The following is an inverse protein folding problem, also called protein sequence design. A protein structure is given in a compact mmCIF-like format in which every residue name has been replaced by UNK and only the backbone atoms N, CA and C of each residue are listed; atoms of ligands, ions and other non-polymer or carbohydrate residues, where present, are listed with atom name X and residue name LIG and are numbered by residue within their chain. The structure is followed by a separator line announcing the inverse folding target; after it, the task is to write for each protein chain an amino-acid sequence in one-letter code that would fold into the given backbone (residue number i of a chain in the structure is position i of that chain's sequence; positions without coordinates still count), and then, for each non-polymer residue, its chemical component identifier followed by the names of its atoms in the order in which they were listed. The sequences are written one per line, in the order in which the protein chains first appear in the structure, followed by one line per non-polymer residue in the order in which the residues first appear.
data_IF_283096432405
#
_entry.id   IF_283096432405
#
_cell.length_a   1.000
_cell.length_b   1.000
_cell.length_c   1.000
_cell.angle_alpha   90.00
_cell.angle_beta   90.00
_cell.angle_gamma   90.00
#
_symmetry.space_group_name_H-M   'P 1'
#
loop_
_entity.id
_entity.type
_entity.pdbx_description
1 polymer ?
#
# COMPACT_ATOMS: atom_id res chain seq x y z
N UNK A 1 16.69 -21.90 18.11
CA UNK A 1 16.18 -21.59 17.12
C UNK A 1 16.33 -19.73 17.69
N UNK A 2 16.83 -19.14 16.96
CA UNK A 2 16.77 -17.98 17.39
C UNK A 2 16.00 -16.68 17.19
N UNK A 3 15.58 -16.13 17.98
CA UNK A 3 14.49 -15.32 18.24
C UNK A 3 14.20 -13.88 17.05
N UNK A 4 15.24 -13.73 16.81
CA UNK A 4 15.66 -12.61 15.66
C UNK A 4 14.89 -13.20 14.46
N UNK A 5 15.01 -14.28 13.88
CA UNK A 5 14.67 -14.72 13.03
C UNK A 5 12.95 -14.78 13.22
N UNK A 6 12.08 -15.45 14.78
CA UNK A 6 10.79 -15.20 14.43
C UNK A 6 9.97 -14.06 14.18
N UNK A 7 10.73 -13.14 15.29
CA UNK A 7 10.56 -11.41 14.77
C UNK A 7 10.58 -11.07 13.85
N UNK A 8 11.15 -11.05 12.77
CA UNK A 8 11.21 -11.02 11.25
C UNK A 8 10.06 -11.30 10.51
N UNK A 9 10.04 -12.68 10.90
CA UNK A 9 8.51 -13.24 10.48
C UNK A 9 7.75 -13.02 10.90
N UNK A 10 7.12 -12.10 11.87
CA UNK A 10 5.75 -12.33 12.55
C UNK A 10 5.70 -10.43 11.96
N UNK A 11 6.87 -9.68 11.57
CA UNK A 11 6.49 -8.52 11.11
C UNK A 11 6.15 -8.32 9.82
N UNK A 12 6.63 -8.86 8.79
CA UNK A 12 6.60 -8.94 7.05
C UNK A 12 4.55 -9.63 6.90
N UNK A 13 4.00 -10.09 7.92
CA UNK A 13 2.43 -10.21 7.82
C UNK A 13 1.74 -9.07 7.34
N UNK A 14 2.21 -7.54 7.98
CA UNK A 14 1.26 -6.97 7.96
C UNK A 14 0.62 -6.28 6.68
N UNK A 15 1.14 -6.35 5.80
CA UNK A 15 0.08 -5.54 4.91
C UNK A 15 -0.83 -6.30 3.63
N UNK A 16 -0.79 -7.30 3.95
CA UNK A 16 -2.16 -8.32 3.26
C UNK A 16 -2.99 -8.50 4.18
N UNK A 17 -2.41 -8.62 6.00
CA UNK A 17 -3.43 -8.30 6.84
C UNK A 17 -4.25 -7.21 6.88
N UNK A 18 -3.73 -5.75 6.96
CA UNK A 18 -4.04 -4.98 7.36
C UNK A 18 -4.89 -4.32 5.98
N UNK A 19 -4.70 -4.70 4.96
CA UNK A 19 -5.28 -4.73 3.80
C UNK A 19 -6.48 -5.53 3.81
N UNK A 20 -6.84 -6.67 3.88
CA UNK A 20 -7.52 -7.64 4.57
C UNK A 20 -8.70 -6.96 5.56
N UNK A 21 -8.20 -6.81 6.70
CA UNK A 21 -8.80 -6.03 7.42
C UNK A 21 -9.86 -4.73 7.33
N UNK A 22 -9.04 -3.97 6.54
CA UNK A 22 -9.75 -2.79 5.99
C UNK A 22 -10.39 -3.15 5.09
N UNK A 23 -10.44 -3.86 4.10
CA UNK A 23 -11.60 -4.01 3.18
C UNK A 23 -12.53 -4.58 3.27
N UNK A 24 -12.63 -5.62 4.91
CA UNK A 24 -13.23 -6.08 5.74
C UNK A 24 -14.27 -5.05 6.52
N UNK A 25 -13.90 -4.27 7.42
CA UNK A 25 -14.21 -2.82 7.69
C UNK A 25 -15.01 -1.91 6.88
N UNK A 26 -14.38 -1.53 5.87
CA UNK A 26 -15.22 -0.11 4.60
C UNK A 26 -15.92 -1.09 3.70
N UNK A 27 -15.22 -2.39 3.41
CA UNK A 27 -15.58 -2.28 1.59
C UNK A 27 -15.04 -2.77 0.73
N UNK A 28 -15.04 -3.42 -0.04
CA UNK A 28 -14.34 -3.99 -1.21
C UNK A 28 -14.31 -2.62 -2.04
N UNK A 29 -15.17 -2.02 -2.51
CA UNK A 29 -15.13 -1.08 -3.48
C UNK A 29 -14.47 0.37 -2.97
N UNK A 30 -13.74 0.69 -1.71
CA UNK A 30 -12.75 1.51 -0.95
C UNK A 30 -11.24 1.47 -1.10
N UNK A 31 -10.83 2.31 -1.60
CA UNK A 31 -9.48 2.33 -2.32
C UNK A 31 -8.48 3.12 -1.22
N UNK A 32 -7.63 2.26 -0.43
CA UNK A 32 -7.18 2.14 0.76
C UNK A 32 -5.80 2.70 0.21
N UNK A 33 -5.04 3.84 0.71
CA UNK A 33 -4.28 4.69 0.40
C UNK A 33 -3.64 4.69 1.98
N UNK A 34 -2.41 4.36 1.93
CA UNK A 34 -1.54 3.76 2.66
C UNK A 34 -0.09 4.80 3.12
N UNK A 35 -0.16 5.99 3.97
CA UNK A 35 0.70 6.73 4.33
C UNK A 35 2.26 6.17 4.44
N UNK A 36 2.90 6.50 3.50
CA UNK A 36 4.24 5.58 3.26
C UNK A 36 5.18 7.30 3.19
N UNK A 37 5.45 7.69 4.05
CA UNK A 37 6.62 9.18 4.00
C UNK A 37 6.19 9.99 2.92
N UNK A 38 6.52 10.74 2.23
CA UNK A 38 6.21 11.64 1.31
C UNK A 38 4.95 10.95 0.11
N UNK A 39 4.54 9.91 0.31
CA UNK A 39 3.68 9.12 -0.90
C UNK A 39 2.79 8.69 0.34
N UNK A 40 1.56 7.98 -0.63
CA UNK A 40 0.42 6.96 -0.67
C UNK A 40 0.42 6.10 -1.21
N UNK A 41 0.63 5.31 -0.72
CA UNK A 41 0.48 3.70 -1.47
C UNK A 41 -0.88 2.78 -1.48
N UNK A 42 -1.18 2.33 -2.82
CA UNK A 42 -2.16 1.19 -3.02
C UNK A 42 -1.31 -0.09 -2.82
N UNK A 43 -2.37 -1.13 -3.07
CA UNK A 43 -1.49 -2.76 -2.73
C UNK A 43 -2.61 -3.42 -3.58
N UNK A 44 -2.22 -4.50 -4.27
CA UNK A 44 -2.98 -5.79 -4.35
C UNK A 44 -4.07 -5.04 -5.87
N UNK A 45 -5.72 -5.43 -5.32
CA UNK A 45 -6.54 -4.89 -6.72
C UNK A 45 -6.11 -3.33 -6.37
N UNK A 46 -6.30 -3.10 -5.57
CA UNK A 46 -6.57 -1.28 -5.05
C UNK A 46 -5.29 -0.36 -6.40
N UNK A 47 -3.91 -1.19 -6.07
CA UNK A 47 -3.01 -0.92 -7.18
C UNK A 47 -2.67 -1.09 -8.34
N UNK A 48 -3.72 -1.86 -8.57
CA UNK A 48 -4.13 -2.42 -10.05
C UNK A 48 -5.25 -1.55 -10.76
N UNK A 49 -6.45 -1.02 -10.18
CA UNK A 49 -7.24 0.17 -10.33
C UNK A 49 -6.44 1.43 -9.98
N UNK A 50 -5.93 1.88 -9.70
CA UNK A 50 -5.07 2.52 -9.39
C UNK A 50 -3.94 3.00 -10.81
N UNK A 51 -3.25 2.12 -10.93
CA UNK A 51 -2.15 2.01 -11.98
C UNK A 51 -2.54 2.28 -13.06
N UNK A 52 -4.15 1.52 -12.93
CA UNK A 52 -4.62 1.66 -14.80
C UNK A 52 -5.48 2.73 -15.08
N UNK A 53 -5.94 3.34 -13.81
CA UNK A 53 -7.05 4.20 -14.18
C UNK A 53 -5.76 5.49 -14.36
N UNK A 54 -4.66 5.93 -13.97
CA UNK A 54 -3.86 6.95 -13.86
C UNK A 54 -2.88 6.57 -15.02
N UNK A 55 -2.25 5.56 -15.37
CA UNK A 55 -1.16 5.37 -16.40
C UNK A 55 -0.36 5.39 -15.20
N UNK A 56 -0.44 4.85 -13.59
CA UNK A 56 0.65 4.97 -12.75
C UNK A 56 2.01 3.32 -12.60
N UNK A 57 3.42 3.26 -12.55
CA UNK A 57 3.62 2.19 -13.18
C UNK A 57 3.78 1.57 -11.42
N UNK A 58 3.84 0.28 -11.48
CA UNK A 58 3.56 -0.45 -10.23
C UNK A 58 5.13 -0.64 -9.91
N UNK A 59 5.42 -0.58 -8.40
CA UNK A 59 6.38 -0.92 -8.30
C UNK A 59 6.89 -2.41 -7.20
N UNK A 60 7.50 -3.03 -7.57
CA UNK A 60 7.86 -4.41 -6.91
C UNK A 60 7.80 -3.76 -5.19
N UNK A 61 7.13 -4.25 -4.49
CA UNK A 61 7.09 -3.73 -3.23
C UNK A 61 7.88 -4.96 -1.83
N UNK A 62 7.73 -5.94 -2.00
CA UNK A 62 7.66 -7.52 -1.59
C UNK A 62 7.22 -8.43 -2.36
N UNK A 63 8.54 -9.84 -2.05
CA UNK A 63 7.87 -11.15 -3.02
C UNK A 63 8.06 -12.12 -2.02
N UNK A 64 7.08 -12.56 -1.15
CA UNK A 64 6.50 -13.79 -0.74
C UNK A 64 7.08 -15.28 -1.76
N UNK A 65 6.70 -16.07 -0.79
CA UNK A 65 6.96 -17.60 -1.15
C UNK A 65 5.24 -18.01 -2.11
N UNK A 66 4.41 -17.34 -1.35
CA UNK A 66 3.13 -17.32 -2.26
C UNK A 66 2.34 -15.99 -2.88
N UNK A 67 3.13 -14.86 -3.11
CA UNK A 67 2.48 -14.13 -3.37
C UNK A 67 3.56 -13.09 -3.60
N UNK A 68 2.94 -12.04 -4.54
CA UNK A 68 4.17 -10.70 -4.78
C UNK A 68 3.41 -9.39 -4.51
N UNK A 69 3.75 -8.82 -3.54
CA UNK A 69 3.31 -7.47 -3.16
C UNK A 69 4.10 -6.25 -3.92
N UNK A 70 2.55 -5.24 -5.01
CA UNK A 70 3.33 -4.42 -5.88
C UNK A 70 2.33 -2.82 -5.30
N UNK A 71 2.75 -2.37 -5.54
CA UNK A 71 2.87 -0.92 -4.71
C UNK A 71 2.54 0.08 -6.08
N UNK A 72 1.47 0.82 -6.26
CA UNK A 72 0.98 2.32 -6.98
C UNK A 72 1.17 3.31 -6.17
N UNK A 73 1.98 4.06 -6.50
CA UNK A 73 2.57 5.66 -5.66
C UNK A 73 2.21 7.08 -5.99
N UNK A 74 1.57 7.56 -4.80
CA UNK A 74 1.03 8.71 -4.98
C UNK A 74 2.10 9.83 -4.50
N UNK A 75 2.14 10.77 -5.11
CA UNK A 75 3.21 11.57 -4.17
C UNK A 75 1.61 12.64 -2.87
N UNK A 76 2.20 12.55 -2.32
CA UNK A 76 1.44 13.63 -0.70
C UNK A 76 0.99 14.66 -1.74
N UNK A 77 1.55 15.36 -2.61
CA UNK A 77 1.47 16.85 -2.66
C UNK A 77 -0.17 17.12 -3.78
N UNK A 78 -0.28 15.65 -4.39
CA UNK A 78 -0.68 15.32 -5.91
C UNK A 78 -2.13 14.30 -5.61
N UNK A 79 -2.31 13.97 -3.95
CA UNK A 79 -3.40 13.32 -3.07
C UNK A 79 -4.82 13.70 -3.33
N UNK A 80 -4.63 14.96 -3.45
CA UNK A 80 -6.46 15.72 -3.63
C UNK A 80 -6.47 15.29 -5.11
N UNK A 81 -5.48 15.33 -5.97
CA UNK A 81 -6.36 15.23 -7.42
C UNK A 81 -6.58 13.91 -7.80
N UNK A 82 -5.70 13.01 -7.00
CA UNK A 82 -6.15 11.70 -7.41
C UNK A 82 -7.14 11.02 -7.02
N UNK A 83 -7.87 11.40 -5.37
CA UNK A 83 -8.91 11.30 -4.50
C UNK A 83 -10.11 11.51 -5.41
N UNK A 84 -10.43 12.87 -5.82
CA UNK A 84 -11.52 13.66 -6.54
C UNK A 84 -11.68 12.72 -7.73
N UNK A 85 -10.65 11.98 -8.62
CA UNK A 85 -10.64 11.86 -9.87
C UNK A 85 -11.25 9.98 -9.49
N UNK A 86 -10.66 9.38 -8.59
CA UNK A 86 -11.12 7.68 -8.36
C UNK A 86 -13.06 8.61 -7.58
N UNK A 87 -13.14 9.53 -6.98
CA UNK A 87 -14.45 9.64 -6.58
C UNK A 87 -15.50 9.84 -7.66
N UNK A 88 -14.84 10.32 -8.91
CA UNK A 88 -15.64 10.66 -10.07
C UNK A 88 -16.08 9.13 -10.88
N UNK A 89 -14.81 8.39 -10.27
CA UNK A 89 -15.19 6.85 -11.08
C UNK A 89 -16.13 5.88 -10.29
N UNK A 90 -16.66 6.07 -9.00
CA UNK A 90 -17.39 5.36 -8.24
C UNK A 90 -16.42 5.19 -7.09
N UNK A 91 -15.56 5.08 -6.89
CA UNK A 91 -14.48 4.78 -5.56
C UNK A 91 -14.51 5.67 -4.85
N UNK A 92 -14.70 4.62 -3.46
CA UNK A 92 -14.28 5.78 -2.20
C UNK A 92 -13.21 5.37 -1.81
N UNK A 93 -12.40 6.74 -1.30
CA UNK A 93 -10.94 6.47 -0.69
C UNK A 93 -10.81 6.47 0.98
N UNK A 94 -9.81 5.76 1.49
CA UNK A 94 -9.47 5.52 2.72
C UNK A 94 -8.43 5.96 2.99
N UNK A 95 -7.82 6.71 3.64
CA UNK A 95 -6.13 6.85 4.34
C UNK A 95 -6.04 6.08 5.09
N UNK A 96 -4.64 5.41 5.84
CA UNK A 96 -4.48 4.89 6.62
C UNK A 96 -3.34 5.14 7.09
N UNK A 97 -2.97 5.70 8.37
CA UNK A 97 -1.42 6.79 8.39
C UNK A 97 -0.92 5.53 9.24
N UNK A 98 -0.79 4.38 9.28
CA UNK A 98 -0.09 3.62 10.06
C UNK A 98 0.08 2.02 9.31
N UNK A 99 1.38 1.89 8.96
CA UNK A 99 2.01 0.81 8.56
C UNK A 99 3.16 0.73 9.81
N UNK A 100 2.81 0.72 10.54
CA UNK A 100 3.65 0.18 11.85
C UNK A 100 4.31 -1.54 11.37
N UNK A 101 6.03 -0.60 10.47
CA UNK A 101 7.03 -1.59 10.23
C UNK A 101 7.90 -0.74 8.64
N UNK A 102 7.06 0.12 7.98
CA UNK A 102 7.97 0.33 6.86
C UNK A 102 9.00 2.10 7.32
N UNK A 103 10.04 0.92 8.37
CA UNK A 103 11.71 1.82 7.93
C UNK A 103 12.18 2.28 6.70
N UNK A 104 11.71 3.43 6.57
CA UNK A 104 12.50 4.09 5.18
C UNK A 104 13.23 3.39 5.54
N UNK A 105 13.87 2.82 4.38
CA UNK A 105 15.52 2.44 4.31
C UNK A 105 15.96 3.75 3.45
N UNK A 106 16.41 4.62 3.48
CA UNK A 106 17.30 5.28 2.99
C UNK A 106 18.82 5.34 2.39
N UNK A 107 18.50 3.97 1.46
CA UNK A 107 19.49 3.40 0.68
C UNK A 107 20.58 4.53 0.77
N UNK A 108 21.32 4.76 1.16
CA UNK A 108 23.03 5.48 1.36
C UNK A 108 23.50 4.77 0.35
N UNK A 109 23.63 4.63 -0.96
CA UNK A 109 23.85 4.93 -1.98
C UNK A 109 25.75 5.39 -1.81
N UNK A 110 26.58 4.67 -0.99
CA UNK A 110 28.04 4.78 -0.94
C UNK A 110 28.43 5.21 -2.96
#
# INVERSE_FOLDING_TARGET
MNDSIIRNIVNNEHIMDQYTQMKRRHGKDMIILFRVGEYFETYFEDSRIVSGIFGLDRVLLEKHFYYVVYAARIPEKDLEYYRNKLYYRGYGTIISDRIRGYEVRKTHLK
#
